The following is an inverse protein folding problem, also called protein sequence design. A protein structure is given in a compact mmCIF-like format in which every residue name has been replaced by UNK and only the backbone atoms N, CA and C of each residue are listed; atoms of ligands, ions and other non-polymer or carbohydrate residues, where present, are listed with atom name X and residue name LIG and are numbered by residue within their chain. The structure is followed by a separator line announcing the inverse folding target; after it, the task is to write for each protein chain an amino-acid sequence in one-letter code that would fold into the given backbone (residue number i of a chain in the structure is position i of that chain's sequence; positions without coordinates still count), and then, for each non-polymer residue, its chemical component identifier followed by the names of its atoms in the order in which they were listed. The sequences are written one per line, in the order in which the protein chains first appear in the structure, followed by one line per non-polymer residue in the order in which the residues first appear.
data_IF_669699881398
#
_entry.id   IF_669699881398
#
_cell.length_a   1.000
_cell.length_b   1.000
_cell.length_c   1.000
_cell.angle_alpha   90.00
_cell.angle_beta   90.00
_cell.angle_gamma   90.00
#
_symmetry.space_group_name_H-M   'P 1'
#
loop_
_entity.id
_entity.type
_entity.pdbx_description
1 polymer ?
#
# COMPACT_ATOMS: atom_id res chain seq x y z
N UNK A 1 -5.23 -18.06 -19.73
CA UNK A 1 -6.89 -17.92 -20.43
C UNK A 1 -6.92 -17.94 -21.97
N UNK A 2 -7.60 -18.72 -22.34
CA UNK A 2 -7.44 -18.64 -24.18
C UNK A 2 -7.97 -17.41 -24.84
N UNK A 3 -7.38 -17.25 -26.19
CA UNK A 3 -7.56 -15.83 -26.88
C UNK A 3 -8.80 -15.45 -26.60
N UNK A 4 -10.04 -16.20 -27.16
CA UNK A 4 -11.19 -16.16 -27.62
C UNK A 4 -12.25 -15.72 -26.30
N UNK A 5 -11.85 -16.33 -25.08
CA UNK A 5 -11.95 -15.41 -23.71
C UNK A 5 -11.77 -14.20 -23.80
N UNK A 6 -10.65 -14.00 -23.86
CA UNK A 6 -10.41 -12.28 -23.92
C UNK A 6 -10.87 -11.61 -24.71
N UNK A 7 -11.09 -11.76 -26.10
CA UNK A 7 -11.93 -11.22 -27.35
C UNK A 7 -13.22 -11.31 -26.74
N UNK A 8 -13.71 -12.21 -26.14
CA UNK A 8 -15.19 -11.92 -25.33
C UNK A 8 -15.24 -10.99 -24.69
N UNK A 9 -14.59 -11.05 -24.06
CA UNK A 9 -14.50 -10.11 -23.00
C UNK A 9 -14.07 -8.78 -23.52
N UNK A 10 -13.38 -8.18 -24.51
CA UNK A 10 -12.89 -6.70 -25.00
C UNK A 10 -14.41 -6.74 -25.90
N UNK A 11 -14.73 -7.51 -26.66
CA UNK A 11 -16.54 -7.49 -27.07
C UNK A 11 -17.25 -7.07 -26.05
N UNK A 12 -17.75 -7.71 -25.41
CA UNK A 12 -18.47 -7.45 -23.99
C UNK A 12 -18.87 -5.73 -23.76
N UNK A 13 -17.61 -5.55 -24.04
CA UNK A 13 -17.14 -3.93 -23.29
C UNK A 13 -17.16 -3.28 -24.51
N UNK A 14 -17.42 -3.11 -25.35
CA UNK A 14 -16.93 -2.49 -27.00
C UNK A 14 -15.81 -1.90 -26.83
N UNK A 15 -14.50 -2.17 -26.19
CA UNK A 15 -13.26 -1.72 -26.47
C UNK A 15 -12.82 -2.14 -27.59
N UNK A 16 -12.25 -0.86 -28.24
CA UNK A 16 -11.60 -1.11 -29.83
C UNK A 16 -9.66 -1.20 -29.02
N UNK A 17 -9.43 -2.42 -29.09
CA UNK A 17 -7.80 -3.00 -28.97
C UNK A 17 -7.26 -3.57 -30.03
N UNK A 18 -5.73 -2.99 -30.17
CA UNK A 18 -4.88 -4.17 -30.53
C UNK A 18 -4.74 -5.21 -29.97
N UNK A 19 -3.30 -5.80 -30.49
CA UNK A 19 -2.81 -7.27 -29.71
C UNK A 19 -3.23 -7.31 -28.31
N UNK A 20 -3.58 -8.72 -27.78
CA UNK A 20 -3.80 -9.14 -26.67
C UNK A 20 -2.49 -9.64 -25.84
N UNK A 21 -1.81 -9.57 -24.84
CA UNK A 21 -0.77 -10.01 -24.31
C UNK A 21 -1.20 -10.45 -22.89
N UNK A 22 -0.65 -11.31 -22.35
CA UNK A 22 -0.37 -11.92 -21.34
C UNK A 22 0.90 -11.36 -20.85
N UNK A 23 0.98 -9.98 -19.54
CA UNK A 23 1.67 -9.74 -18.53
C UNK A 23 2.56 -10.99 -18.34
N UNK A 24 4.25 -10.45 -18.74
CA UNK A 24 5.47 -11.38 -17.61
C UNK A 24 5.38 -11.01 -16.21
N UNK A 25 4.98 -9.85 -15.89
CA UNK A 25 4.71 -9.80 -14.54
C UNK A 25 3.45 -10.10 -13.84
N UNK A 26 2.97 -11.45 -13.96
CA UNK A 26 1.97 -11.78 -13.43
C UNK A 26 1.51 -11.25 -11.91
N UNK A 27 0.77 -10.78 -11.26
CA UNK A 27 1.01 -10.38 -10.11
C UNK A 27 0.83 -11.41 -9.30
N UNK A 28 0.43 -11.66 -8.17
CA UNK A 28 0.72 -12.82 -6.96
C UNK A 28 -0.84 -13.40 -6.75
N UNK A 29 -1.75 -12.09 -6.94
CA UNK A 29 -2.76 -12.48 -6.16
C UNK A 29 -4.34 -12.33 -7.81
N UNK A 30 -3.20 -11.89 -8.51
CA UNK A 30 -4.14 -11.69 -10.46
C UNK A 30 -3.11 -12.24 -11.58
N UNK A 31 -4.06 -12.50 -12.29
CA UNK A 31 -3.05 -12.47 -13.60
C UNK A 31 -4.00 -11.06 -14.23
N UNK A 32 -2.84 -10.84 -15.21
CA UNK A 32 -3.02 -9.27 -15.81
C UNK A 32 -2.41 -9.65 -17.24
N UNK A 33 -3.71 -9.32 -18.35
CA UNK A 33 -3.22 -8.96 -19.43
C UNK A 33 -3.61 -7.28 -20.17
N UNK A 34 -2.62 -7.12 -20.91
CA UNK A 34 -2.52 -6.12 -21.96
C UNK A 34 -3.74 -6.13 -22.58
N UNK A 35 -4.83 -5.40 -22.70
CA UNK A 35 -5.45 -5.16 -23.37
C UNK A 35 -4.93 -4.06 -24.95
N UNK A 36 -4.78 -3.85 -25.79
CA UNK A 36 -3.64 -3.55 -26.64
C UNK A 36 -3.25 -2.61 -25.79
N UNK A 37 -2.75 -1.32 -26.19
CA UNK A 37 -1.72 -0.16 -25.49
C UNK A 37 -3.04 0.94 -24.60
N UNK A 38 -4.04 0.49 -24.11
CA UNK A 38 -4.75 1.61 -23.59
C UNK A 38 -5.29 0.92 -22.50
N UNK A 39 -5.71 -0.88 -22.17
CA UNK A 39 -6.24 -1.08 -21.06
C UNK A 39 -5.36 -2.08 -20.52
N UNK A 40 -5.75 -2.40 -19.15
CA UNK A 40 -5.31 -3.77 -18.38
C UNK A 40 -6.38 -4.19 -17.90
N UNK A 41 -6.61 -5.49 -18.29
CA UNK A 41 -7.62 -6.60 -17.81
C UNK A 41 -6.70 -7.41 -16.22
N UNK A 42 -7.35 -7.00 -15.00
CA UNK A 42 -7.08 -7.90 -14.27
C UNK A 42 -8.25 -9.02 -13.61
N UNK A 43 -8.19 -10.39 -13.84
CA UNK A 43 -8.54 -11.38 -13.56
C UNK A 43 -8.02 -12.27 -11.76
N UNK A 44 -8.62 -11.78 -11.28
CA UNK A 44 -8.11 -12.28 -9.75
C UNK A 44 -8.41 -14.27 -10.11
N UNK A 45 -6.95 -14.68 -9.04
CA UNK A 45 -7.10 -16.22 -9.36
C UNK A 45 -8.18 -16.29 -7.86
N UNK A 46 -8.56 -17.82 -8.58
CA UNK A 46 -10.03 -18.35 -8.11
C UNK A 46 -9.99 -18.67 -6.12
N UNK A 47 -9.92 -17.56 -5.42
CA UNK A 47 -9.96 -17.67 -4.23
C UNK A 47 -11.04 -16.68 -3.27
N UNK A 48 -11.17 -16.71 -2.32
CA UNK A 48 -11.91 -15.89 -1.75
C UNK A 48 -11.78 -14.51 -1.26
N UNK A 49 -9.87 -14.15 -0.78
CA UNK A 49 -9.65 -12.99 -0.59
C UNK A 49 -9.13 -12.20 -1.76
N UNK A 50 -9.07 -12.89 -2.84
CA UNK A 50 -8.21 -12.39 -3.93
C UNK A 50 -9.72 -11.77 -4.80
N UNK A 51 -10.78 -12.53 -4.61
CA UNK A 51 -12.07 -12.05 -5.24
C UNK A 51 -12.95 -10.87 -5.22
N UNK A 52 -12.32 -10.91 -3.06
CA UNK A 52 -13.29 -9.76 -2.49
C UNK A 52 -12.30 -8.40 -2.40
N UNK A 53 -10.79 -8.50 -2.96
CA UNK A 53 -10.14 -7.42 -3.09
C UNK A 53 -10.32 -6.60 -4.39
N UNK A 54 -10.79 -7.56 -5.73
CA UNK A 54 -11.28 -6.69 -7.03
C UNK A 54 -12.75 -6.36 -6.83
N UNK A 55 -13.47 -6.77 -5.88
CA UNK A 55 -14.74 -6.14 -5.32
C UNK A 55 -14.59 -4.73 -4.69
N UNK A 56 -13.70 -5.06 -3.59
CA UNK A 56 -13.11 -3.40 -2.90
C UNK A 56 -12.53 -2.80 -3.93
N UNK A 57 -11.86 -2.65 -5.03
CA UNK A 57 -11.06 -1.97 -5.76
C UNK A 57 -12.32 -1.42 -7.08
N UNK A 58 -13.45 -2.33 -7.25
CA UNK A 58 -14.59 -1.87 -8.38
C UNK A 58 -15.16 -0.57 -7.62
N UNK A 59 -15.19 -0.22 -6.32
CA UNK A 59 -15.97 0.72 -5.35
C UNK A 59 -14.68 1.91 -5.34
N UNK A 60 -13.57 1.40 -4.88
CA UNK A 60 -12.58 2.24 -4.56
C UNK A 60 -11.82 3.31 -5.32
N UNK A 61 -11.50 2.52 -6.52
CA UNK A 61 -10.75 3.19 -7.40
C UNK A 61 -11.91 5.12 -7.69
N UNK A 62 -13.00 4.30 -8.34
CA UNK A 62 -14.03 5.51 -8.66
C UNK A 62 -14.16 6.89 -7.52
N UNK A 63 -13.86 6.15 -6.34
CA UNK A 63 -13.86 7.14 -4.92
C UNK A 63 -12.45 8.12 -5.16
N UNK A 64 -11.57 7.50 -5.25
CA UNK A 64 -10.06 7.34 -4.67
C UNK A 64 -9.90 8.75 -6.16
N UNK A 65 -10.57 8.57 -7.34
CA UNK A 65 -10.32 9.39 -8.82
C UNK A 65 -11.73 10.66 -8.32
N UNK A 66 -12.68 10.72 -7.66
CA UNK A 66 -13.36 11.48 -7.28
C UNK A 66 -13.07 12.70 -6.10
N UNK A 67 -11.78 12.00 -5.09
CA UNK A 67 -11.13 13.15 -4.73
C UNK A 67 -9.78 13.51 -5.10
N UNK A 68 -9.65 13.16 -6.44
CA UNK A 68 -8.55 13.54 -6.84
C UNK A 68 -7.36 12.87 -6.56
N UNK A 69 -7.21 11.96 -6.32
CA UNK A 69 -6.16 11.17 -6.39
C UNK A 69 -5.89 10.17 -7.90
N UNK A 70 -4.38 10.19 -8.16
CA UNK A 70 -4.31 9.67 -9.06
C UNK A 70 -3.80 8.66 -9.65
N UNK A 71 -5.35 7.90 -9.89
CA UNK A 71 -5.21 6.65 -9.93
C UNK A 71 -5.39 5.95 -11.48
N UNK A 72 -5.81 4.54 -12.06
CA UNK A 72 -5.96 4.50 -13.51
C UNK A 72 -7.24 4.44 -13.26
N UNK A 73 -8.31 5.05 -14.51
CA UNK A 73 -9.38 4.62 -14.45
C UNK A 73 -10.07 3.46 -14.61
N UNK A 74 -11.19 2.59 -13.66
CA UNK A 74 -11.90 1.60 -13.65
C UNK A 74 -12.79 1.79 -14.99
N UNK A 75 -12.73 1.36 -16.33
CA UNK A 75 -13.58 1.02 -17.39
C UNK A 75 -14.26 0.30 -17.46
N UNK A 76 -14.48 -0.91 -16.92
CA UNK A 76 -15.52 -1.63 -16.34
C UNK A 76 -15.42 -2.76 -15.25
N UNK A 77 -16.07 -3.39 -14.66
CA UNK A 77 -16.31 -4.27 -13.66
C UNK A 77 -17.48 -5.15 -14.01
N UNK A 78 -16.93 -6.24 -14.41
CA UNK A 78 -17.88 -7.72 -14.74
C UNK A 78 -18.29 -8.56 -13.34
N UNK A 79 -19.22 -9.05 -12.70
CA UNK A 79 -19.15 -10.11 -11.52
C UNK A 79 -20.86 -10.82 -11.89
N UNK A 80 -20.69 -10.55 -13.06
CA UNK A 80 -21.98 -11.23 -13.41
C UNK A 80 -21.97 -13.26 -13.55
N UNK A 81 -20.37 -13.35 -13.58
CA UNK A 81 -19.48 -14.57 -13.63
C UNK A 81 -19.88 -15.59 -15.04
N UNK A 82 -20.28 -14.44 -16.37
CA UNK A 82 -21.40 -15.05 -17.30
C UNK A 82 -20.26 -15.53 -18.65
N UNK A 83 -18.81 -14.59 -18.45
CA UNK A 83 -17.62 -14.92 -19.04
C UNK A 83 -16.77 -15.43 -18.48
N UNK A 84 -16.55 -15.10 -17.38
CA UNK A 84 -15.45 -15.99 -16.73
C UNK A 84 -15.98 -16.18 -15.15
N UNK A 85 -15.24 -17.43 -14.75
CA UNK A 85 -15.68 -18.31 -13.25
C UNK A 85 -15.47 -17.59 -11.78
N UNK A 86 -14.65 -16.09 -11.99
CA UNK A 86 -14.68 -14.95 -11.42
C UNK A 86 -15.20 -13.58 -11.65
N UNK A 87 -15.15 -12.99 -10.89
CA UNK A 87 -15.18 -11.30 -11.46
C UNK A 87 -13.71 -10.77 -12.39
N UNK A 88 -14.09 -9.77 -13.09
CA UNK A 88 -12.90 -9.05 -13.66
C UNK A 88 -13.05 -7.67 -13.74
N UNK A 89 -11.58 -6.75 -13.54
CA UNK A 89 -12.07 -5.24 -13.77
C UNK A 89 -11.01 -5.56 -14.79
N UNK A 90 -11.32 -4.09 -15.47
CA UNK A 90 -10.45 -3.55 -16.60
C UNK A 90 -10.32 -1.69 -16.71
N UNK A 91 -9.38 -1.69 -16.32
CA UNK A 91 -8.68 -0.22 -16.08
C UNK A 91 -7.81 0.39 -17.32
N UNK A 92 -7.94 1.50 -17.43
CA UNK A 92 -6.57 2.39 -17.72
C UNK A 92 -5.28 1.72 -17.92
N UNK A 93 -4.69 1.84 -18.73
CA UNK A 93 -3.04 1.46 -18.79
C UNK A 93 -2.35 2.38 -18.45
N UNK A 94 -1.34 2.42 -17.23
CA UNK A 94 -0.15 3.51 -16.91
C UNK A 94 0.76 3.27 -17.37
N UNK A 95 1.55 3.98 -18.24
CA UNK A 95 2.36 4.09 -19.07
C UNK A 95 3.90 4.47 -18.04
N UNK A 96 4.21 3.29 -17.47
CA UNK A 96 5.43 3.91 -16.32
C UNK A 96 5.67 2.55 -15.88
N UNK A 97 6.48 2.73 -14.91
CA UNK A 97 7.35 1.96 -14.13
C UNK A 97 7.11 1.71 -12.82
N UNK A 98 6.94 0.44 -11.63
CA UNK A 98 6.62 0.67 -10.21
C UNK A 98 8.24 1.52 -9.66
N UNK A 99 7.63 2.24 -8.76
CA UNK A 99 9.42 2.94 -8.16
C UNK A 99 10.24 1.63 -7.68
N UNK A 100 9.26 0.39 -6.94
CA UNK A 100 10.16 -0.23 -6.71
C UNK A 100 11.12 -1.19 -8.00
N UNK A 101 10.62 -1.07 -9.28
CA UNK A 101 11.36 -1.34 -9.98
C UNK A 101 12.36 -0.56 -10.29
N UNK A 102 12.82 0.42 -10.06
CA UNK A 102 14.09 1.95 -9.70
C UNK A 102 14.52 1.22 -8.47
N UNK A 103 15.80 1.06 -9.17
CA UNK A 103 16.78 0.95 -7.74
C UNK A 103 17.30 2.06 -7.36
N UNK A 104 16.28 3.07 -6.93
CA UNK A 104 16.25 4.27 -5.84
C UNK A 104 15.92 4.26 -4.73
N UNK A 105 17.13 4.76 -3.83
CA UNK A 105 16.51 5.56 -2.95
C UNK A 105 15.21 6.17 -2.38
N UNK A 106 15.38 6.63 -1.16
CA UNK A 106 14.22 7.62 -0.65
C UNK A 106 14.58 8.42 -1.05
N UNK A 107 15.97 9.17 -0.62
CA UNK A 107 16.47 10.54 -0.80
C UNK A 107 16.70 10.73 -2.55
N UNK A 108 17.04 9.73 -3.36
CA UNK A 108 16.69 9.87 -5.01
C UNK A 108 15.44 10.57 -5.50
N UNK A 109 14.27 10.09 -5.02
CA UNK A 109 12.92 10.25 -5.43
C UNK A 109 12.01 11.40 -4.02
N UNK A 110 12.61 12.29 -3.76
CA UNK A 110 11.49 13.17 -2.39
C UNK A 110 10.44 13.89 -3.32
N UNK A 111 10.49 14.31 -4.60
CA UNK A 111 9.54 15.18 -5.00
C UNK A 111 8.44 13.61 -5.50
N UNK A 112 8.91 12.43 -6.05
CA UNK A 112 7.89 11.54 -6.32
C UNK A 112 7.01 11.00 -4.44
N UNK A 113 7.75 11.15 -3.56
CA UNK A 113 7.29 10.56 -2.02
C UNK A 113 6.29 12.14 -1.74
N UNK A 114 6.72 13.68 -1.80
CA UNK A 114 5.85 14.66 -1.76
C UNK A 114 4.08 13.96 -2.87
N UNK A 115 4.24 13.81 -3.87
CA UNK A 115 3.50 13.99 -4.70
C UNK A 115 2.39 12.49 -4.35
N UNK A 116 3.19 11.50 -3.66
CA UNK A 116 2.09 10.63 -3.19
C UNK A 116 1.63 10.57 -2.08
N UNK A 117 2.16 11.44 -0.63
CA UNK A 117 1.40 12.01 0.06
C UNK A 117 0.70 13.20 -0.18
N UNK A 118 0.64 14.17 -1.31
CA UNK A 118 -0.63 14.94 -1.60
C UNK A 118 -1.80 14.37 -1.57
N UNK A 119 -1.99 13.20 -2.32
CA UNK A 119 -2.09 12.06 -2.83
C UNK A 119 -3.13 11.64 -1.93
N UNK A 120 -2.70 11.03 -0.76
CA UNK A 120 -2.80 10.78 0.61
C UNK A 120 -3.96 11.23 0.98
N UNK A 121 -3.53 12.81 1.07
CA UNK A 121 -4.59 13.87 1.90
C UNK A 121 -5.79 13.82 1.31
N UNK A 122 -5.48 13.96 -0.24
CA UNK A 122 -6.72 14.09 -0.83
C UNK A 122 -7.71 12.60 -0.85
N UNK A 123 -6.78 11.81 -0.61
CA UNK A 123 -7.85 10.39 -0.21
C UNK A 123 -8.51 10.70 1.17
N UNK A 124 -7.41 10.56 2.25
CA UNK A 124 -7.92 10.68 3.01
C UNK A 124 -9.36 12.14 3.42
N UNK A 125 -9.15 13.15 3.15
CA UNK A 125 -10.04 13.80 3.45
C UNK A 125 -11.12 14.23 2.22
N UNK A 126 -11.54 13.54 1.25
CA UNK A 126 -12.05 13.33 -0.04
C UNK A 126 -13.30 12.73 -0.24
N UNK A 127 -13.00 11.79 0.48
CA UNK A 127 -13.49 10.12 0.53
C UNK A 127 -14.47 10.37 1.93
N UNK A 128 -15.63 10.09 1.69
CA UNK A 128 -16.31 10.49 2.84
C UNK A 128 -17.02 8.85 3.33
N UNK A 129 -17.53 8.24 4.64
CA UNK A 129 -17.99 7.03 4.64
C UNK A 129 -19.18 7.12 4.41
N UNK A 130 -19.55 6.98 3.20
CA UNK A 130 -20.98 6.99 2.55
C UNK A 130 -20.88 6.61 0.85
N UNK A 131 -21.79 6.01 0.82
CA UNK A 131 -22.41 4.80 -0.62
C UNK A 131 -21.62 3.66 -0.34
N UNK A 132 -20.83 3.11 -1.88
CA UNK A 132 -20.06 1.98 -2.26
C UNK A 132 -19.13 1.62 -1.30
N UNK A 133 -18.56 2.81 -0.68
CA UNK A 133 -16.92 2.87 0.31
C UNK A 133 -17.58 2.43 1.66
N UNK A 134 -18.88 3.19 2.15
CA UNK A 134 -19.23 2.95 4.01
C UNK A 134 -18.58 1.16 3.81
N UNK A 135 -18.41 1.04 5.45
CA UNK A 135 -18.19 -0.14 5.59
C UNK A 135 -17.29 -1.14 5.06
N UNK A 136 -16.35 -0.76 4.13
CA UNK A 136 -14.95 -1.47 3.14
C UNK A 136 -14.02 -0.99 4.64
N UNK A 137 -13.41 -2.19 5.23
CA UNK A 137 -12.30 -2.37 6.45
C UNK A 137 -11.52 -2.87 5.83
N UNK A 138 -10.25 -2.59 6.47
CA UNK A 138 -9.42 -3.02 6.17
C UNK A 138 -8.93 -4.19 7.13
N UNK A 139 -8.08 -5.37 6.54
CA UNK A 139 -7.50 -6.37 7.37
C UNK A 139 -7.27 -5.61 8.87
N UNK A 140 -7.37 -5.79 9.80
CA UNK A 140 -6.46 -5.75 10.90
C UNK A 140 -5.55 -6.21 11.11
N UNK A 141 -4.02 -5.68 11.69
CA UNK A 141 -3.31 -6.68 11.83
C UNK A 141 -3.63 -7.15 13.46
N UNK A 142 -2.67 -7.84 13.88
CA UNK A 142 -2.76 -8.39 15.43
C UNK A 142 -1.74 -7.08 16.27
N UNK A 143 -2.45 -7.18 17.89
CA UNK A 143 -1.06 -6.28 18.38
C UNK A 143 0.21 -6.34 18.39
N UNK A 144 1.26 -5.71 18.31
CA UNK A 144 2.72 -5.90 17.96
C UNK A 144 3.15 -5.97 19.14
N UNK A 145 2.43 -5.79 20.81
CA UNK A 145 3.15 -6.22 21.36
C UNK A 145 3.33 -7.57 22.19
N UNK A 146 2.98 -8.56 21.53
CA UNK A 146 2.98 -9.91 21.71
C UNK A 146 4.31 -10.16 20.92
N UNK A 147 4.51 -9.45 19.57
CA UNK A 147 5.03 -10.17 18.82
C UNK A 147 6.77 -10.24 19.28
N UNK A 148 7.48 -9.39 20.03
CA UNK A 148 8.80 -9.72 20.15
C UNK A 148 8.88 -11.32 21.12
N UNK A 149 7.85 -11.48 22.15
CA UNK A 149 8.18 -12.23 22.88
C UNK A 149 7.93 -13.83 22.07
N UNK A 150 7.17 -13.58 20.97
CA UNK A 150 6.69 -14.76 19.89
C UNK A 150 8.23 -14.75 19.04
N UNK A 151 8.87 -13.79 19.16
CA UNK A 151 10.20 -13.87 17.92
C UNK A 151 11.34 -14.76 18.72
N UNK A 152 11.23 -13.94 20.05
CA UNK A 152 12.45 -14.72 20.62
C UNK A 152 12.09 -15.84 21.06
N UNK A 153 10.98 -16.37 21.30
CA UNK A 153 10.51 -17.63 21.18
C UNK A 153 11.23 -18.51 20.28
N UNK A 154 11.40 -18.09 19.23
CA UNK A 154 11.28 -18.67 18.10
C UNK A 154 12.61 -18.54 17.54
N UNK A 155 13.62 -18.22 18.07
CA UNK A 155 14.86 -17.81 18.35
C UNK A 155 15.46 -16.46 17.44
N UNK A 156 14.92 -15.66 16.68
CA UNK A 156 14.81 -14.27 16.38
C UNK A 156 15.65 -13.36 17.29
N UNK A 157 15.22 -13.17 18.17
CA UNK A 157 15.88 -12.19 19.26
C UNK A 157 16.63 -12.95 20.73
N UNK A 158 17.46 -12.38 21.08
CA UNK A 158 17.49 -12.16 22.53
C UNK A 158 16.60 -11.37 23.54
N UNK A 159 16.33 -12.30 25.14
CA UNK A 159 15.27 -11.72 25.68
C UNK A 159 15.67 -9.97 26.12
N UNK A 160 16.62 -9.62 25.53
CA UNK A 160 17.31 -8.31 26.05
C UNK A 160 16.58 -7.30 24.96
N UNK A 161 16.79 -7.68 23.42
CA UNK A 161 16.28 -7.38 22.62
C UNK A 161 14.75 -7.28 22.45
N UNK A 162 14.12 -8.27 23.09
CA UNK A 162 12.73 -8.57 23.21
C UNK A 162 12.52 -7.64 24.34
N UNK A 163 13.02 -7.25 25.19
CA UNK A 163 12.65 -6.48 26.01
C UNK A 163 12.52 -4.54 25.81
N UNK A 164 13.33 -4.90 25.04
CA UNK A 164 13.56 -3.17 24.29
C UNK A 164 12.51 -3.15 23.41
N UNK A 165 12.54 -3.84 22.64
CA UNK A 165 11.00 -3.68 21.92
C UNK A 165 9.97 -3.42 22.07
N UNK A 166 10.00 -4.45 23.04
CA UNK A 166 8.34 -4.31 23.86
C UNK A 166 8.30 -2.82 24.65
N UNK A 167 9.49 -2.29 25.46
CA UNK A 167 9.39 -1.15 25.95
C UNK A 167 9.61 0.19 25.19
N UNK A 168 9.85 -0.24 24.05
CA UNK A 168 9.50 0.62 22.93
C UNK A 168 7.75 0.75 22.17
N UNK A 169 7.69 -0.10 21.76
CA UNK A 169 6.10 -0.15 21.66
C UNK A 169 5.24 0.02 22.88
N UNK A 170 5.41 0.17 24.34
CA UNK A 170 5.00 0.35 25.21
C UNK A 170 4.86 2.09 25.26
N UNK A 171 6.41 2.43 24.78
CA UNK A 171 5.99 3.95 24.63
C UNK A 171 5.20 4.67 24.03
N UNK A 172 4.79 4.22 22.57
CA UNK A 172 4.22 4.52 21.63
C UNK A 172 2.89 3.71 21.14
N UNK A 173 2.02 2.69 22.32
CA UNK A 173 0.92 2.30 22.59
C UNK A 173 -0.11 3.52 22.92
N UNK A 174 0.44 4.77 23.64
CA UNK A 174 -0.52 5.58 23.96
C UNK A 174 -1.24 6.27 22.46
N UNK A 175 -0.37 6.40 22.07
CA UNK A 175 -0.87 7.24 20.77
C UNK A 175 -1.35 6.38 19.90
N UNK A 176 -0.92 5.31 19.53
CA UNK A 176 -1.46 4.23 18.56
C UNK A 176 -2.56 3.63 18.96
N UNK A 177 -3.40 3.75 20.04
CA UNK A 177 -4.23 2.68 20.53
C UNK A 177 -5.44 4.03 20.80
N UNK A 178 -5.30 5.13 20.91
CA UNK A 178 -6.42 6.42 20.75
C UNK A 178 -7.45 6.02 20.31
N UNK A 179 -8.70 6.36 20.49
CA UNK A 179 -9.26 6.66 20.00
C UNK A 179 -9.25 7.69 19.00
N UNK A 180 -9.28 7.57 17.14
CA UNK A 180 -8.59 8.15 16.26
C UNK A 180 -10.37 8.75 15.09
N UNK A 181 -10.23 9.65 14.30
CA UNK A 181 -11.07 10.11 13.22
C UNK A 181 -10.38 8.74 12.50
N UNK A 182 -11.47 7.85 11.83
CA UNK A 182 -11.44 7.34 10.62
C UNK A 182 -11.10 7.97 9.46
N UNK A 183 -10.23 7.60 8.72
CA UNK A 183 -10.04 8.06 6.74
C UNK A 183 -9.75 6.65 6.17
N UNK A 184 -10.70 6.88 4.74
CA UNK A 184 -10.34 6.16 3.77
C UNK A 184 -9.44 5.89 3.58
N UNK A 185 -8.67 4.61 3.89
CA UNK A 185 -6.89 4.51 3.28
C UNK A 185 -7.16 3.09 1.83
N UNK A 186 -5.62 3.73 1.34
CA UNK A 186 -5.19 2.90 -0.26
C UNK A 186 -4.78 1.58 1.25
N UNK A 187 -4.58 1.33 2.21
CA UNK A 187 -4.26 -0.16 2.86
C UNK A 187 -3.04 -0.80 2.29
N UNK A 188 -2.38 -0.74 1.74
CA UNK A 188 -1.16 -1.69 1.32
C UNK A 188 -0.31 -0.52 -0.16
N UNK A 189 -0.10 0.85 0.58
CA UNK A 189 0.86 1.60 -0.15
C UNK A 189 1.89 0.83 -0.21
N UNK A 190 3.04 0.87 -0.99
CA UNK A 190 4.11 0.00 -1.35
C UNK A 190 5.03 0.66 -2.60
N UNK A 191 6.00 0.31 -2.11
CA UNK A 191 6.93 0.76 -3.77
C UNK A 191 6.69 0.08 -5.20
N UNK A 192 5.94 -1.00 -4.92
CA UNK A 192 5.18 -1.38 -6.10
C UNK A 192 4.18 -0.94 -6.64
N UNK A 193 3.24 -0.24 -5.73
CA UNK A 193 1.67 0.31 -6.00
C UNK A 193 2.28 1.98 -6.50
N UNK A 194 3.53 1.89 -6.41
CA UNK A 194 3.50 3.32 -6.96
C UNK A 194 3.66 3.57 -8.41
N UNK A 195 3.41 4.13 -9.37
CA UNK A 195 3.87 3.92 -10.79
C UNK A 195 4.37 5.60 -10.53
N UNK A 196 5.31 5.28 -11.81
CA UNK A 196 6.82 6.41 -12.30
C UNK A 196 6.95 6.88 -13.44
N UNK A 197 6.80 7.63 -14.06
CA UNK A 197 7.97 7.63 -15.35
C UNK A 197 9.54 7.38 -14.79
N UNK A 198 10.26 6.57 -15.32
CA UNK A 198 11.49 6.38 -14.46
C UNK A 198 12.65 7.47 -15.25
N UNK A 199 12.27 7.95 -16.01
CA UNK A 199 13.79 9.00 -16.75
C UNK A 199 12.53 10.42 -16.73
N UNK A 200 13.33 11.69 -15.95
CA UNK A 200 13.16 11.77 -14.44
C UNK A 200 12.19 11.16 -13.75
N UNK A 201 12.06 10.24 -12.80
CA UNK A 201 11.56 10.26 -11.51
C UNK A 201 10.22 10.68 -11.84
N UNK A 202 9.05 10.29 -12.04
CA UNK A 202 7.95 11.41 -11.79
C UNK A 202 6.43 10.55 -11.55
N UNK A 203 6.03 10.97 -10.34
CA UNK A 203 4.69 10.25 -10.23
C UNK A 203 3.97 10.62 -11.17
N UNK A 204 2.96 8.73 -11.04
CA UNK A 204 2.17 8.97 -12.28
C UNK A 204 0.60 8.80 -11.42
N UNK A 205 0.89 7.52 -10.75
CA UNK A 205 -0.43 6.82 -10.21
C UNK A 205 -0.15 6.24 -8.58
N UNK A 206 -1.51 6.17 -8.19
CA UNK A 206 -1.30 4.83 -7.10
C UNK A 206 -2.16 3.51 -7.90
N UNK A 207 -1.77 2.57 -7.48
CA UNK A 207 -2.33 1.29 -8.05
C UNK A 207 -2.45 0.37 -6.65
N UNK A 208 -3.87 -1.09 -7.00
CA UNK A 208 -3.72 -1.86 -6.40
C UNK A 208 -4.09 -1.76 -5.27
N UNK A 209 -6.24 -1.55 -4.91
CA UNK A 209 -6.32 -0.97 -3.98
C UNK A 209 -7.20 -2.22 -3.44
N UNK A 210 -6.72 -3.55 -3.80
CA UNK A 210 -7.53 -4.69 -2.71
C UNK A 210 -7.53 -4.44 -1.32
N UNK A 211 -6.86 -3.48 -0.59
CA UNK A 211 -6.29 -3.69 0.54
C UNK A 211 -7.56 -2.20 1.26
N UNK A 212 -7.53 -1.52 0.55
CA UNK A 212 -8.40 -0.52 0.81
C UNK A 212 -9.35 -0.77 2.00
N UNK A 213 -9.81 0.60 2.80
CA UNK A 213 -10.80 0.61 3.76
C UNK A 213 -10.58 1.73 4.98
N UNK A 214 -11.72 1.52 5.76
CA UNK A 214 -11.41 2.86 6.56
C UNK A 214 -10.59 2.52 7.93
N UNK A 215 -9.82 3.35 8.53
CA UNK A 215 -8.91 2.98 9.50
C UNK A 215 -8.10 4.68 10.12
N UNK A 216 -6.92 4.34 10.89
CA UNK A 216 -6.25 5.17 11.12
C UNK A 216 -4.92 5.74 10.00
N UNK A 217 -5.46 7.20 9.22
CA UNK A 217 -4.80 7.67 7.95
C UNK A 217 -3.20 7.31 8.33
N UNK A 218 -2.34 7.23 9.01
CA UNK A 218 -1.35 6.92 9.67
C UNK A 218 -0.65 5.56 9.13
N UNK A 219 -1.63 4.91 8.85
CA UNK A 219 -1.35 3.36 8.65
C UNK A 219 -0.76 3.17 6.93
N UNK A 220 -1.07 4.53 6.43
CA UNK A 220 -0.43 4.55 4.97
C UNK A 220 0.52 4.68 4.83
N UNK A 221 1.51 5.22 5.73
CA UNK A 221 2.74 5.50 5.78
C UNK A 221 3.66 4.76 6.14
N UNK A 222 3.09 3.43 6.18
CA UNK A 222 4.17 2.68 7.02
C UNK A 222 4.15 0.74 5.96
N UNK A 223 4.17 0.81 4.70
CA UNK A 223 4.29 -0.14 3.38
C UNK A 223 5.79 0.28 2.85
N UNK A 224 6.03 1.63 2.91
CA UNK A 224 6.95 2.42 2.44
C UNK A 224 8.15 2.20 3.31
N UNK A 225 9.24 2.46 2.60
CA UNK A 225 10.61 2.89 3.33
C UNK A 225 10.24 4.32 4.59
N UNK A 226 10.75 4.03 5.91
CA UNK A 226 10.83 4.56 6.95
C UNK A 226 11.41 6.10 6.80
N UNK A 227 12.38 6.22 5.64
CA UNK A 227 13.39 7.65 5.15
C UNK A 227 12.29 8.25 4.11
N UNK A 228 11.47 7.45 3.49
CA UNK A 228 10.50 8.25 2.16
C UNK A 228 9.33 8.98 3.57
N UNK A 229 9.04 8.50 4.41
CA UNK A 229 8.05 9.04 5.24
C UNK A 229 8.28 11.05 5.82
N UNK A 230 9.24 11.16 5.73
CA UNK A 230 9.43 13.11 6.02
C UNK A 230 8.71 13.62 4.69
N UNK A 231 9.26 12.73 3.06
CA UNK A 231 9.21 13.76 2.35
C UNK A 231 7.60 13.67 1.84
N UNK A 232 6.70 12.34 2.22
CA UNK A 232 5.43 12.01 2.16
C UNK A 232 4.52 12.94 3.09
N UNK A 233 4.78 13.01 4.42
CA UNK A 233 4.75 14.14 5.46
C UNK A 233 4.30 15.59 4.93
N UNK A 234 5.69 15.70 4.51
CA UNK A 234 5.64 17.49 3.82
C UNK A 234 4.54 17.93 2.66
N UNK A 235 4.29 16.70 1.45
CA UNK A 235 3.69 16.71 0.35
C UNK A 235 1.88 16.43 1.38
N UNK A 236 1.68 15.77 2.58
CA UNK A 236 0.63 15.64 2.78
C UNK A 236 0.24 16.93 3.21
N UNK A 237 1.30 17.24 4.12
CA UNK A 237 1.06 18.42 4.92
C UNK A 237 0.42 19.83 3.83
N UNK A 238 1.01 19.64 2.76
CA UNK A 238 0.67 20.80 1.96
C UNK A 238 -0.79 20.97 1.48
N UNK A 239 -1.33 20.16 1.78
CA UNK A 239 -3.09 19.82 1.77
C UNK A 239 -3.79 19.69 2.72
N UNK A 240 -3.04 19.30 3.65
CA UNK A 240 -3.94 18.95 5.25
C UNK A 240 -3.04 18.45 5.97
N UNK A 241 -3.26 18.86 7.37
CA UNK A 241 -2.40 18.18 8.76
C UNK A 241 -3.38 16.47 8.60
N UNK A 242 -2.84 15.51 9.27
CA UNK A 242 -2.87 14.62 9.64
C UNK A 242 -4.10 14.70 11.05
N UNK A 243 -4.97 13.94 10.95
CA UNK A 243 -5.58 13.18 11.85
C UNK A 243 -5.14 13.12 13.52
N UNK A 244 -5.22 14.01 14.06
CA UNK A 244 -4.10 14.07 15.58
C UNK A 244 -2.90 14.49 15.12
N UNK A 245 -2.48 15.32 14.34
CA UNK A 245 -1.34 15.68 14.15
C UNK A 245 0.10 15.70 15.06
N UNK A 246 0.03 15.81 16.51
CA UNK A 246 0.91 16.03 16.93
C UNK A 246 1.17 14.76 17.24
N UNK A 247 0.23 13.60 17.02
CA UNK A 247 0.90 11.93 17.73
C UNK A 247 1.18 11.34 16.05
N UNK A 248 0.87 12.45 14.88
CA UNK A 248 0.93 11.27 13.73
C UNK A 248 2.81 10.59 13.48
N UNK A 249 3.73 11.17 13.38
CA UNK A 249 4.97 10.39 13.64
C UNK A 249 5.09 9.68 14.46
N UNK A 250 4.44 9.36 15.92
CA UNK A 250 4.34 8.60 16.81
C UNK A 250 3.94 7.18 16.03
N UNK A 251 1.95 7.39 15.58
CA UNK A 251 1.11 6.13 15.14
C UNK A 251 1.97 5.74 13.98
N UNK A 252 2.96 6.23 13.07
CA UNK A 252 3.42 5.89 12.36
C UNK A 252 4.59 4.98 12.41
N UNK A 253 5.14 5.70 13.23
CA UNK A 253 6.09 4.27 13.95
C UNK A 253 5.91 3.12 14.31
N UNK A 254 4.65 3.46 15.31
CA UNK A 254 4.28 1.92 15.73
C UNK A 254 3.78 1.50 14.45
N UNK A 255 3.18 1.76 13.13
CA UNK A 255 2.58 0.85 12.40
C UNK A 255 3.82 0.18 11.63
N UNK A 256 5.19 0.73 11.99
CA UNK A 256 6.11 0.07 11.06
C UNK A 256 7.23 -0.52 11.98
N UNK A 257 7.26 -0.67 12.86
CA UNK A 257 7.02 -1.80 13.70
C UNK A 257 6.60 -2.78 13.71
N UNK A 258 5.14 -2.53 14.00
CA UNK A 258 4.23 -3.87 13.46
C UNK A 258 4.68 -4.28 12.40
N UNK A 259 4.65 -3.96 11.18
CA UNK A 259 5.10 -4.60 9.64
C UNK A 259 6.07 -5.22 10.21
N UNK A 260 7.28 -4.36 10.69
CA UNK A 260 8.36 -5.11 10.73
C UNK A 260 8.35 -6.67 11.62
N UNK A 261 7.69 -6.36 12.84
CA UNK A 261 7.71 -7.68 13.64
C UNK A 261 7.05 -8.80 12.85
N UNK A 262 5.72 -8.55 12.07
CA UNK A 262 5.32 -9.14 11.44
C UNK A 262 5.86 -9.91 10.25
N UNK A 263 6.13 -8.87 9.52
CA UNK A 263 7.43 -9.72 8.72
C UNK A 263 8.52 -10.51 9.08
N UNK A 264 9.15 -10.19 9.93
CA UNK A 264 10.34 -10.80 10.05
C UNK A 264 10.07 -12.41 10.88
N UNK A 265 8.78 -13.16 11.23
CA UNK A 265 8.40 -13.62 11.46
C UNK A 265 7.61 -14.72 10.47
N UNK A 266 7.28 -14.02 9.20
CA UNK A 266 7.16 -15.19 8.02
C UNK A 266 8.35 -15.62 7.13
N UNK A 267 8.00 -16.73 6.60
CA UNK A 267 8.87 -17.14 5.37
C UNK A 267 9.15 -15.87 4.89
N UNK A 268 10.20 -15.95 3.89
CA UNK A 268 10.55 -15.10 2.98
C UNK A 268 9.72 -15.55 1.37
N UNK A 269 9.12 -14.61 0.97
CA UNK A 269 8.29 -14.91 -0.31
C UNK A 269 9.32 -14.74 -2.02
N UNK A 270 9.57 -15.15 -2.51
CA UNK A 270 10.50 -15.47 -4.02
C UNK A 270 9.87 -13.99 -4.94
N UNK A 271 10.72 -13.28 -5.35
CA UNK A 271 10.34 -12.25 -5.90
C UNK A 271 9.64 -11.33 -5.57
N UNK A 272 9.58 -11.27 -4.45
CA UNK A 272 9.14 -9.95 -3.54
C UNK A 272 9.71 -8.80 -3.74
N UNK A 273 9.57 -7.09 -3.38
CA UNK A 273 10.40 -6.16 -2.91
C UNK A 273 11.46 -6.41 -2.17
N UNK A 274 12.44 -5.49 -1.58
CA UNK A 274 12.79 -5.08 -0.77
C UNK A 274 12.09 -5.33 0.60
N UNK A 275 10.83 -4.97 1.04
CA UNK A 275 10.00 -4.61 1.86
C UNK A 275 9.35 -5.75 2.20
N UNK A 276 9.29 -6.74 1.61
CA UNK A 276 8.83 -7.89 1.96
C UNK A 276 9.97 -8.87 2.46
N UNK A 277 11.36 -8.33 2.59
CA UNK A 277 12.18 -9.42 2.48
C UNK A 277 12.38 -9.39 4.47
N UNK A 278 12.10 -10.84 4.68
CA UNK A 278 12.67 -10.97 7.11
C UNK A 278 13.46 -9.65 7.19
N UNK A 279 13.03 -8.90 8.06
CA UNK A 279 14.12 -8.09 8.70
C UNK A 279 14.47 -6.70 7.41
N UNK A 280 13.33 -6.72 6.35
CA UNK A 280 13.79 -5.38 5.58
C UNK A 280 13.60 -4.76 5.93
N UNK A 281 12.40 -4.40 6.56
CA UNK A 281 11.45 -3.36 7.55
C UNK A 281 12.50 -2.63 8.95
N UNK A 282 12.84 -3.73 9.66
CA UNK A 282 13.35 -3.69 11.02
C UNK A 282 14.73 -2.76 10.49
N UNK A 283 15.65 -2.81 9.75
CA UNK A 283 16.86 -2.54 8.96
C UNK A 283 16.51 -1.06 8.68
N UNK A 284 15.12 -0.93 8.00
CA UNK A 284 14.92 0.22 7.70
C UNK A 284 14.83 1.56 8.76
N UNK A 285 13.72 1.33 9.44
CA UNK A 285 13.90 1.72 11.10
C UNK A 285 14.79 1.64 11.63
N UNK A 286 16.19 1.13 11.68
CA UNK A 286 17.27 1.23 12.33
C UNK A 286 18.35 2.52 11.20
N UNK A 287 17.98 2.06 9.76
CA UNK A 287 19.08 3.40 8.93
C UNK A 287 18.31 4.45 9.55
N UNK A 288 17.00 4.71 9.21
CA UNK A 288 16.31 5.82 9.30
C UNK A 288 16.89 6.81 11.01
N UNK A 289 17.27 6.00 11.85
CA UNK A 289 17.67 6.68 13.57
C UNK A 289 19.25 6.68 13.45
N UNK A 290 19.84 5.95 12.73
CA UNK A 290 21.59 5.63 12.43
C UNK A 290 21.51 7.40 11.42
N UNK A 291 20.68 8.03 10.66
CA UNK A 291 20.79 8.87 9.79
C UNK A 291 20.43 10.28 11.03
N UNK A 292 20.09 10.37 12.21
CA UNK A 292 19.69 11.18 13.11
C UNK A 292 18.72 12.42 12.69
N UNK A 293 17.28 11.82 12.27
CA UNK A 293 16.47 12.30 12.32
C UNK A 293 15.83 13.52 13.09
N UNK A 294 15.45 14.45 12.27
CA UNK A 294 14.80 15.73 13.33
C UNK A 294 13.82 15.53 14.15
N UNK A 295 13.73 16.20 15.41
CA UNK A 295 12.24 16.25 15.68
C UNK A 295 10.96 16.42 14.86
N UNK A 296 9.95 15.87 15.41
CA UNK A 296 9.45 14.89 16.21
C UNK A 296 10.61 13.59 16.24
N UNK A 297 10.46 12.77 15.53
CA UNK A 297 11.53 11.64 15.12
C UNK A 297 12.71 11.09 15.87
N UNK A 298 13.62 12.30 16.39
CA UNK A 298 14.51 11.98 17.52
C UNK A 298 13.81 11.78 18.94
N UNK A 299 12.44 12.29 19.06
CA UNK A 299 12.30 12.34 20.66
C UNK A 299 11.20 10.99 20.35
N UNK A 300 11.14 10.12 19.30
CA UNK A 300 10.56 8.71 19.37
C UNK A 300 11.27 7.82 19.57
N UNK A 301 12.44 7.98 19.45
CA UNK A 301 13.43 6.81 19.29
C UNK A 301 13.86 6.32 20.57
N UNK A 302 14.00 5.54 21.15
CA UNK A 302 14.77 4.18 22.48
C UNK A 302 16.09 3.31 22.17
N UNK A 303 17.26 4.22 22.46
CA UNK A 303 18.09 3.53 22.28
C UNK A 303 18.29 2.35 23.18
N UNK A 304 18.80 1.19 22.62
CA UNK A 304 18.92 -0.05 23.73
C UNK A 304 19.11 0.28 24.68
#
# INVERSE_FOLDING_TARGET
MPVETLEAVVERHGLCVGEIFRSKDAGIFNAIYLLGNEYVLRVPRDAPPFVAAIRKESVAVPAARAAGVRTPALVAFDDTLELLPVPYAIYERVHGETLGALDLGPEGTPKVWQSVGGDLARLHEGVGEYGPVAGLECEPLPDPRAMPDELASAGYFTAEESRWLSGWLDLLAPFALAPLPRRFRHGDLQTTNVMVRPDPPTYLALIDWGACGWGDAAHDFAGIPLRAVPFMLEGYREVAPLPEEDTAEARILWRHLQIALYLLGRPPQPGLSWAERPAAMLLEIMRFFLGSPGRPWADLYRPP
#
